data_IF_717175894589
#
_entry.id   IF_717175894589
#
_cell.length_a   1.000
_cell.length_b   1.000
_cell.length_c   1.000
_cell.angle_alpha   90.00
_cell.angle_beta   90.00
_cell.angle_gamma   90.00
#
_symmetry.space_group_name_H-M   'P 1'
#
loop_
_entity.id
_entity.type
_entity.pdbx_description
1 polymer ?
#
# COMPACT_ATOMS: atom_id res chain seq x y z
N UNK A 1 30.72 -8.33 2.70
CA UNK A 1 29.59 -9.00 2.38
C UNK A 1 28.67 -8.76 4.03
N UNK A 2 27.54 -8.25 4.13
CA UNK A 2 26.87 -8.50 5.48
C UNK A 2 26.44 -9.64 5.57
N UNK A 3 26.52 -10.39 6.38
CA UNK A 3 26.07 -11.59 6.81
C UNK A 3 24.51 -11.33 7.43
N UNK A 4 23.63 -11.63 6.69
CA UNK A 4 22.43 -11.47 7.41
C UNK A 4 22.17 -12.59 8.53
N UNK A 5 21.68 -12.12 9.80
CA UNK A 5 21.59 -12.82 11.38
C UNK A 5 20.04 -13.43 10.72
N UNK A 6 20.09 -14.76 11.62
CA UNK A 6 19.21 -15.78 11.27
C UNK A 6 18.28 -15.41 12.59
N UNK A 7 17.12 -15.65 12.21
CA UNK A 7 15.68 -15.42 13.26
C UNK A 7 15.83 -13.30 13.79
N UNK A 8 15.83 -12.70 12.76
CA UNK A 8 15.38 -11.22 12.55
C UNK A 8 15.06 -10.50 11.70
N UNK A 9 14.03 -10.16 11.02
CA UNK A 9 13.02 -9.03 10.15
C UNK A 9 14.81 -8.61 9.41
N UNK A 10 14.02 -9.48 7.71
CA UNK A 10 15.18 -8.64 6.64
C UNK A 10 15.30 -7.16 6.52
N UNK A 11 13.89 -6.36 6.92
CA UNK A 11 13.90 -5.01 7.18
C UNK A 11 14.56 -4.69 8.26
N UNK A 12 14.64 -4.97 9.26
CA UNK A 12 16.14 -4.43 10.81
C UNK A 12 17.54 -5.03 9.64
N UNK A 13 17.67 -5.50 8.89
CA UNK A 13 19.08 -6.28 8.74
C UNK A 13 20.48 -4.80 7.86
N UNK A 14 19.25 -3.84 7.41
CA UNK A 14 20.15 -2.63 6.57
C UNK A 14 21.27 -2.11 7.31
N UNK A 15 21.95 -1.88 6.44
CA UNK A 15 23.21 -0.66 7.16
C UNK A 15 22.11 1.11 7.20
N UNK A 16 23.54 1.96 8.21
CA UNK A 16 22.88 3.16 8.26
C UNK A 16 22.57 3.82 6.48
N UNK A 17 22.81 3.44 5.45
CA UNK A 17 22.53 4.10 4.24
C UNK A 17 21.85 3.12 3.66
N UNK A 18 20.97 1.97 3.96
CA UNK A 18 19.93 1.33 3.33
C UNK A 18 20.23 0.23 2.66
N UNK A 19 21.46 -0.19 3.11
CA UNK A 19 22.35 -1.72 2.28
C UNK A 19 22.45 -2.57 3.08
N UNK A 20 21.59 -3.64 2.24
CA UNK A 20 21.46 -5.30 3.39
C UNK A 20 22.81 -5.82 2.54
N UNK A 21 23.83 -5.50 1.99
CA UNK A 21 24.97 -5.85 1.36
C UNK A 21 25.62 -5.51 0.37
N UNK A 22 26.80 -4.94 0.13
CA UNK A 22 27.81 -4.29 -1.05
C UNK A 22 26.50 -3.70 -1.63
N UNK A 23 26.16 -3.63 -2.77
CA UNK A 23 25.51 -3.17 -3.70
C UNK A 23 23.87 -3.17 -3.77
N UNK A 24 23.18 -3.89 -2.72
CA UNK A 24 21.82 -4.24 -2.47
C UNK A 24 21.04 -3.26 -1.61
N UNK A 25 20.27 -2.62 -2.39
CA UNK A 25 19.22 -1.71 -1.17
C UNK A 25 19.95 0.38 -1.39
N UNK A 26 19.67 0.37 -0.76
CA UNK A 26 19.91 2.34 -0.61
C UNK A 26 19.07 3.63 -0.91
N UNK A 27 19.27 4.41 -1.11
CA UNK A 27 18.27 5.37 -1.35
C UNK A 27 18.86 6.57 -2.40
N UNK A 28 18.20 6.17 -3.90
CA UNK A 28 18.64 6.27 -5.33
C UNK A 28 17.15 7.32 -5.77
N UNK A 29 17.07 8.56 -4.71
CA UNK A 29 16.19 9.58 -5.02
C UNK A 29 16.85 11.21 -5.92
N UNK A 30 15.92 11.87 -6.23
CA UNK A 30 16.69 13.27 -6.56
C UNK A 30 16.46 13.86 -5.23
N UNK A 31 17.62 14.92 -5.30
CA UNK A 31 18.33 15.65 -3.80
C UNK A 31 17.24 16.31 -3.63
N UNK A 32 15.97 16.77 -3.92
CA UNK A 32 14.73 17.47 -3.98
C UNK A 32 13.59 16.34 -2.78
N UNK A 33 13.82 15.63 -3.00
CA UNK A 33 13.18 14.36 -1.98
C UNK A 33 13.89 13.86 -0.79
N UNK A 34 15.05 14.29 -0.97
CA UNK A 34 15.82 13.39 0.37
C UNK A 34 15.01 13.54 1.54
N UNK A 35 14.90 15.31 2.01
CA UNK A 35 14.90 15.13 2.77
C UNK A 35 13.32 15.15 3.17
N UNK A 36 12.08 14.87 2.51
CA UNK A 36 10.88 14.86 2.42
C UNK A 36 10.55 12.72 2.74
N UNK A 37 11.86 12.41 2.46
CA UNK A 37 11.48 10.78 2.81
C UNK A 37 12.24 10.37 3.98
N UNK A 38 13.12 10.97 4.15
CA UNK A 38 14.11 10.95 5.20
C UNK A 38 13.10 11.31 7.00
N UNK A 39 12.36 11.80 6.44
CA UNK A 39 11.53 12.47 7.75
C UNK A 39 10.34 11.45 7.53
N UNK A 40 10.10 10.77 6.13
CA UNK A 40 9.12 10.04 6.73
C UNK A 40 9.44 8.68 6.98
N UNK A 41 11.19 8.06 6.70
CA UNK A 41 11.72 7.02 6.99
C UNK A 41 11.75 7.25 8.97
N UNK A 42 11.77 8.25 9.23
CA UNK A 42 12.58 8.67 10.51
C UNK A 42 10.74 7.73 11.55
N UNK A 43 9.64 8.74 11.04
CA UNK A 43 8.21 8.25 10.96
C UNK A 43 8.09 7.11 11.11
N UNK A 44 8.14 6.15 10.15
CA UNK A 44 8.22 5.10 9.62
C UNK A 44 8.52 3.74 10.46
N UNK A 45 9.81 4.20 10.81
CA UNK A 45 10.76 3.11 12.16
C UNK A 45 10.17 3.23 13.08
N UNK A 46 9.81 4.05 13.62
CA UNK A 46 8.88 4.26 14.94
C UNK A 46 7.16 3.83 15.22
N UNK A 47 6.79 4.29 13.84
CA UNK A 47 5.09 4.01 13.89
C UNK A 47 5.12 2.20 13.59
N UNK A 48 6.03 1.81 13.14
CA UNK A 48 5.96 0.43 12.66
C UNK A 48 5.84 -0.33 13.86
N UNK A 49 6.05 0.21 14.93
CA UNK A 49 7.02 -0.60 16.42
C UNK A 49 5.83 0.01 17.13
N UNK A 50 5.04 0.94 17.22
CA UNK A 50 4.40 1.35 18.21
C UNK A 50 2.41 0.79 18.05
N UNK A 51 2.57 0.29 19.21
CA UNK A 51 0.76 -0.68 19.48
C UNK A 51 0.16 0.00 19.16
N UNK A 52 -0.15 1.33 19.48
CA UNK A 52 -1.33 2.15 19.39
C UNK A 52 -1.78 2.37 17.82
N UNK A 53 -0.20 2.71 17.18
CA UNK A 53 -0.45 2.99 15.47
C UNK A 53 -0.94 1.44 14.97
N UNK A 54 -0.10 0.27 15.25
CA UNK A 54 -0.63 -1.20 14.81
C UNK A 54 -2.10 -1.34 15.19
N UNK A 55 -2.60 -1.47 16.17
CA UNK A 55 -4.00 -1.40 16.73
C UNK A 55 -4.87 -0.84 15.50
N UNK A 56 -4.92 0.76 15.61
CA UNK A 56 -5.92 1.20 14.92
C UNK A 56 -5.82 0.80 13.25
N UNK A 57 -4.16 0.46 12.63
CA UNK A 57 -4.20 0.31 11.00
C UNK A 57 -5.09 -1.15 11.24
N UNK A 58 -5.01 -2.13 12.27
CA UNK A 58 -5.60 -3.57 12.17
C UNK A 58 -6.89 -3.38 12.09
N UNK A 59 -7.13 -2.43 12.99
CA UNK A 59 -9.02 -2.19 13.52
C UNK A 59 -9.40 -1.25 11.81
N UNK A 60 -8.76 -0.68 10.66
CA UNK A 60 -8.87 -0.13 9.62
C UNK A 60 -8.86 -1.39 8.11
N UNK A 61 -7.99 -2.56 8.80
CA UNK A 61 -7.92 -3.61 7.54
C UNK A 61 -8.73 -4.61 7.92
N UNK A 62 -9.60 -4.57 8.99
CA UNK A 62 -10.20 -5.95 9.58
C UNK A 62 -12.29 -5.29 9.95
N UNK A 63 -12.21 -3.72 10.14
CA UNK A 63 -13.63 -3.55 9.98
C UNK A 63 -13.98 -2.28 8.88
N UNK A 64 -12.95 -2.00 8.35
CA UNK A 64 -13.15 -0.70 7.20
C UNK A 64 -13.02 -0.96 6.32
N UNK A 65 -11.92 -1.93 5.51
CA UNK A 65 -11.65 -2.18 4.70
C UNK A 65 -12.52 -3.39 4.22
N UNK A 66 -12.59 -4.46 4.85
CA UNK A 66 -13.37 -5.58 4.81
C UNK A 66 -13.74 -5.89 6.22
N UNK A 67 -15.14 -6.42 6.50
CA UNK A 67 -15.69 -6.64 8.00
C UNK A 67 -15.58 -8.28 8.23
N UNK A 68 -14.71 -8.03 8.26
CA UNK A 68 -13.39 -9.60 8.88
C UNK A 68 -12.51 -10.05 7.79
N UNK A 69 -11.91 -11.00 7.79
CA UNK A 69 -11.14 -11.81 6.48
C UNK A 69 -11.79 -11.94 5.16
N UNK A 70 -11.08 -10.72 3.86
CA UNK A 70 -11.79 -11.40 3.24
C UNK A 70 -11.70 -13.07 2.60
N UNK A 71 -12.58 -13.12 2.03
CA UNK A 71 -12.71 -14.32 1.69
C UNK A 71 -11.16 -15.78 1.29
N UNK A 72 -11.17 -16.82 1.37
CA UNK A 72 -10.20 -17.61 1.11
C UNK A 72 -10.70 -19.30 0.71
N UNK A 73 -10.94 -19.39 -0.66
CA UNK A 73 -11.62 -20.15 -1.18
C UNK A 73 -10.73 -21.11 -1.77
N UNK A 74 -10.83 -22.42 -1.88
CA UNK A 74 -10.32 -23.49 -2.17
C UNK A 74 -10.78 -24.28 -3.77
N UNK A 75 -10.28 -23.34 -4.66
CA UNK A 75 -10.23 -23.53 -6.39
C UNK A 75 -9.87 -25.46 -6.84
N UNK A 76 -11.23 -26.21 -6.80
CA UNK A 76 -11.28 -27.99 -6.51
C UNK A 76 -11.35 -28.56 -7.99
N UNK A 77 -12.01 -27.46 -8.88
CA UNK A 77 -11.79 -28.10 -10.27
C UNK A 77 -10.26 -27.26 -10.84
N UNK A 78 -9.82 -26.54 -10.66
CA UNK A 78 -8.08 -26.28 -10.66
C UNK A 78 -7.32 -26.94 -10.44
N UNK A 79 -7.71 -27.24 -8.95
CA UNK A 79 -6.99 -28.09 -8.32
C UNK A 79 -6.40 -29.38 -9.38
N UNK A 80 -7.60 -29.90 -9.40
CA UNK A 80 -8.05 -31.31 -9.96
C UNK A 80 -6.90 -31.39 -11.48
N UNK A 81 -7.74 -30.47 -12.15
CA UNK A 81 -6.80 -30.21 -13.07
C UNK A 81 -5.80 -30.00 -13.31
N UNK A 82 -4.97 -29.72 -12.74
CA UNK A 82 -3.38 -29.70 -12.27
C UNK A 82 -2.75 -30.50 -12.00
N UNK A 83 -3.30 -31.51 -11.70
CA UNK A 83 -2.82 -32.61 -10.63
C UNK A 83 -2.25 -32.30 -9.36
N UNK A 84 -1.52 -31.10 -9.25
CA UNK A 84 -0.28 -30.94 -8.32
C UNK A 84 -0.51 -30.87 -6.99
N UNK A 85 0.12 -29.48 -6.72
CA UNK A 85 -0.36 -28.17 -5.75
C UNK A 85 -1.87 -27.97 -5.28
N UNK A 86 -2.45 -28.07 -4.18
CA UNK A 86 -3.69 -27.55 -4.15
C UNK A 86 -3.28 -25.98 -4.27
N UNK A 87 -4.86 -25.41 -5.18
CA UNK A 87 -4.85 -24.15 -5.33
C UNK A 87 -6.17 -23.55 -4.78
N UNK A 88 -5.86 -22.40 -4.58
CA UNK A 88 -6.89 -21.41 -3.22
C UNK A 88 -6.71 -20.05 -3.60
N UNK A 89 -7.86 -19.23 -3.45
CA UNK A 89 -8.08 -17.79 -3.95
C UNK A 89 -8.35 -17.26 -3.00
N UNK A 90 -7.61 -16.02 -2.95
CA UNK A 90 -7.46 -14.78 -1.47
C UNK A 90 -8.54 -13.96 -2.68
N UNK A 91 -9.92 -14.06 -2.16
CA UNK A 91 -10.56 -13.05 -2.76
C UNK A 91 -10.97 -11.38 -2.00
N UNK A 92 -9.58 -10.90 -2.90
CA UNK A 92 -9.45 -9.47 -2.56
C UNK A 92 -10.21 -8.36 -2.83
N UNK A 93 -11.08 -8.90 -3.92
CA UNK A 93 -11.90 -7.70 -4.59
C UNK A 93 -13.03 -7.51 -4.20
N UNK A 94 -13.15 -8.44 -2.67
CA UNK A 94 -14.65 -7.81 -1.53
C UNK A 94 -13.61 -6.82 -1.18
N UNK A 95 -12.80 -6.59 -0.76
CA UNK A 95 -12.34 -5.24 -0.02
C UNK A 95 -12.79 -4.30 -0.34
N UNK A 96 -12.66 -2.95 -0.16
CA UNK A 96 -13.35 -1.75 -0.18
C UNK A 96 -12.57 -1.25 -1.07
N UNK A 97 -13.66 -0.75 -2.00
CA UNK A 97 -13.09 0.09 -3.81
C UNK A 97 -12.89 -1.39 -4.66
N UNK A 98 -12.81 -2.47 -4.08
CA UNK A 98 -12.57 -4.06 -4.98
C UNK A 98 -10.79 -3.94 -5.52
N UNK A 99 -9.94 -3.86 -4.84
CA UNK A 99 -8.63 -4.02 -4.72
C UNK A 99 -7.57 -3.71 -3.41
N UNK A 100 -6.74 -5.24 -3.67
CA UNK A 100 -5.57 -5.34 -2.42
C UNK A 100 -5.17 -3.91 -2.12
N UNK A 101 -4.92 -2.78 -3.22
CA UNK A 101 -4.13 -1.68 -2.90
C UNK A 101 -4.73 -0.40 -1.55
N UNK A 102 -6.21 -0.90 -1.66
CA UNK A 102 -6.71 -0.02 -0.16
C UNK A 102 -5.66 -0.52 0.53
N UNK A 103 -5.41 -1.46 1.58
CA UNK A 103 -4.48 -1.67 2.40
C UNK A 103 -3.43 -0.51 2.36
N UNK A 104 -2.71 -0.61 1.66
CA UNK A 104 -1.70 0.38 1.26
C UNK A 104 -1.82 1.60 1.19
N UNK A 105 -3.17 2.24 0.74
CA UNK A 105 -3.90 3.76 0.56
C UNK A 105 -3.75 3.93 1.88
N UNK A 106 -4.52 2.77 2.68
CA UNK A 106 -4.55 3.48 4.32
C UNK A 106 -3.35 3.54 4.97
N UNK A 107 -2.79 2.75 4.86
CA UNK A 107 -1.21 3.09 6.04
C UNK A 107 -0.99 4.61 5.34
N UNK A 108 -0.51 4.83 4.08
CA UNK A 108 0.02 5.85 3.44
C UNK A 108 -0.86 6.74 3.95
N UNK A 109 -2.23 7.32 4.00
CA UNK A 109 -3.18 8.70 4.32
C UNK A 109 -2.84 8.40 6.11
N UNK A 110 -2.66 7.41 6.73
CA UNK A 110 -2.78 7.62 7.89
C UNK A 110 -0.82 8.00 8.39
N UNK A 111 -0.27 7.77 7.72
CA UNK A 111 1.30 8.22 7.86
C UNK A 111 0.83 9.92 7.49
N UNK A 112 0.81 9.76 6.10
CA UNK A 112 0.31 11.42 5.79
C UNK A 112 -0.05 12.38 7.10
N UNK A 113 -1.55 12.10 7.57
CA UNK A 113 -2.11 12.51 8.75
C UNK A 113 -0.74 13.34 10.00
N UNK A 114 0.02 11.48 10.25
CA UNK A 114 0.63 11.74 11.48
C UNK A 114 1.88 12.93 11.13
N UNK A 115 2.14 13.20 9.86
CA UNK A 115 3.15 13.97 9.36
C UNK A 115 2.43 15.57 9.30
N UNK A 116 1.37 15.65 9.41
CA UNK A 116 0.62 16.44 9.44
C UNK A 116 0.42 17.57 8.19
N UNK A 117 0.25 16.39 7.38
CA UNK A 117 0.75 16.83 5.17
C UNK A 117 -1.25 16.88 5.10
N UNK A 118 -1.62 17.40 3.90
CA UNK A 118 -2.91 18.07 3.95
C UNK A 118 -2.99 17.17 2.22
N UNK A 119 -1.34 17.10 1.90
CA UNK A 119 -1.91 16.05 -0.09
C UNK A 119 -1.30 14.92 0.56
N UNK A 120 -2.05 13.52 0.09
CA UNK A 120 -1.68 12.75 -0.55
C UNK A 120 -1.70 12.32 -1.90
N UNK A 121 -0.41 12.16 -2.45
CA UNK A 121 -0.11 11.87 -3.55
C UNK A 121 0.08 10.62 -4.31
N UNK A 122 -0.42 10.44 -5.43
CA UNK A 122 0.02 9.05 -5.75
C UNK A 122 0.20 9.07 -7.38
N UNK A 123 0.45 8.03 -8.12
CA UNK A 123 0.63 7.85 -9.54
C UNK A 123 -0.92 7.00 -9.57
N UNK A 124 -0.73 6.29 -11.05
CA UNK A 124 -2.00 5.33 -11.39
C UNK A 124 -1.71 5.09 -12.86
N UNK A 125 -1.45 3.90 -13.25
CA UNK A 125 -1.83 3.33 -14.77
C UNK A 125 -3.04 3.00 -14.74
N UNK A 126 -3.68 2.17 -14.55
CA UNK A 126 -4.75 1.54 -14.84
C UNK A 126 -6.08 2.01 -13.74
N UNK A 127 -6.02 3.05 -13.36
CA UNK A 127 -6.63 3.97 -12.71
C UNK A 127 -6.99 3.39 -10.98
N UNK A 128 -6.85 1.97 -10.60
CA UNK A 128 -6.96 1.26 -9.42
C UNK A 128 -6.59 1.86 -8.36
N UNK A 129 -5.28 2.34 -8.66
CA UNK A 129 -4.32 2.85 -7.60
C UNK A 129 -4.67 4.59 -6.94
N UNK A 130 -5.22 5.18 -7.82
CA UNK A 130 -5.63 6.25 -8.15
C UNK A 130 -7.23 6.08 -6.74
N UNK A 131 -8.17 5.88 -7.34
CA UNK A 131 -9.41 5.00 -6.70
C UNK A 131 -8.86 4.68 -5.07
N UNK A 132 -8.07 3.57 -4.85
CA UNK A 132 -7.75 3.33 -3.59
C UNK A 132 -7.71 4.43 -2.65
N UNK A 133 -6.22 5.14 -3.43
CA UNK A 133 -5.57 6.46 -2.76
C UNK A 133 -7.39 7.79 -2.24
N UNK A 134 -7.89 7.84 -3.08
CA UNK A 134 -9.10 9.02 -3.43
C UNK A 134 -9.95 8.45 -2.24
N UNK A 135 -10.30 7.06 -2.03
CA UNK A 135 -10.84 6.41 -0.65
C UNK A 135 -10.17 6.33 0.22
N UNK A 136 -9.24 6.52 0.25
CA UNK A 136 -8.11 6.77 1.77
C UNK A 136 -8.48 7.85 2.13
N UNK A 137 -8.08 8.54 1.07
CA UNK A 137 -8.02 10.07 1.25
C UNK A 137 -9.33 11.15 1.65
N UNK A 138 -10.04 10.46 1.02
CA UNK A 138 -11.86 11.44 1.74
C UNK A 138 -11.85 10.63 3.05
N UNK A 139 -11.59 9.44 3.33
CA UNK A 139 -11.82 9.03 4.81
C UNK A 139 -11.43 9.63 5.69
N UNK A 140 -9.58 9.91 5.49
CA UNK A 140 -9.08 10.89 6.04
C UNK A 140 -8.93 12.21 6.65
N UNK A 141 -9.83 13.34 5.58
CA UNK A 141 -10.12 14.44 5.30
C UNK A 141 -8.68 14.87 4.81
N UNK A 142 -8.28 14.13 3.39
CA UNK A 142 -6.76 14.29 2.70
C UNK A 142 -7.25 14.90 1.17
N UNK A 143 -6.46 16.02 0.60
CA UNK A 143 -6.85 15.83 -0.48
C UNK A 143 -5.73 15.28 -1.24
N UNK A 144 -6.51 14.92 -2.58
CA UNK A 144 -5.38 13.84 -3.14
C UNK A 144 -5.64 14.50 -4.26
N UNK A 145 -3.86 13.58 -5.05
CA UNK A 145 -3.61 14.29 -6.20
C UNK A 145 -3.23 13.04 -6.90
N UNK A 146 -4.05 13.00 -7.90
CA UNK A 146 -3.57 11.24 -8.61
C UNK A 146 -2.61 12.00 -10.13
N UNK A 147 -1.33 11.35 -10.05
CA UNK A 147 -0.74 11.34 -11.24
C UNK A 147 -1.24 10.58 -12.40
N UNK A 148 -0.99 10.31 -13.72
CA UNK A 148 -1.71 9.36 -14.83
C UNK A 148 -1.21 9.93 -16.44
N UNK A 149 -0.19 8.78 -16.90
CA UNK A 149 -0.18 8.76 -18.44
C UNK A 149 -1.05 9.05 -19.42
N UNK A 150 -0.63 10.05 -20.09
CA UNK A 150 -1.32 10.94 -21.06
C UNK A 150 -2.72 10.21 -21.92
N UNK A 151 -1.56 8.85 -22.23
CA UNK A 151 -2.47 8.13 -23.16
C UNK A 151 -3.39 7.30 -22.57
N UNK A 152 -3.21 7.01 -20.82
CA UNK A 152 -4.42 6.19 -20.05
C UNK A 152 -4.98 6.79 -19.68
N UNK A 153 -5.02 8.25 -20.03
CA UNK A 153 -6.91 8.86 -19.75
C UNK A 153 -7.53 8.73 -20.39
N UNK A 154 -7.92 9.06 -21.75
CA UNK A 154 -8.88 8.45 -22.48
C UNK A 154 -10.21 7.11 -21.80
N UNK A 155 -8.97 6.03 -21.77
CA UNK A 155 -9.58 4.58 -21.31
C UNK A 155 -10.21 4.80 -20.19
N UNK A 156 -9.92 5.58 -19.29
CA UNK A 156 -10.33 6.03 -17.97
C UNK A 156 -11.30 6.92 -17.23
N UNK A 157 -11.30 7.88 -18.26
CA UNK A 157 -12.04 9.50 -18.44
C UNK A 157 -13.37 8.31 -17.99
N UNK A 158 -14.49 7.29 -18.64
CA UNK A 158 -15.56 7.27 -18.57
C UNK A 158 -15.22 6.21 -16.93
N UNK A 159 -13.96 5.97 -16.31
CA UNK A 159 -14.26 5.38 -15.17
C UNK A 159 -14.34 6.34 -13.90
N UNK A 160 -14.09 7.68 -14.14
CA UNK A 160 -14.01 8.72 -13.37
C UNK A 160 -15.10 9.75 -12.96
N UNK A 161 -15.64 9.90 -14.19
CA UNK A 161 -16.61 10.34 -14.61
C UNK A 161 -18.07 9.40 -13.90
N UNK A 162 -18.13 7.90 -14.30
CA UNK A 162 -18.57 7.29 -12.69
C UNK A 162 -18.50 7.64 -11.07
N UNK A 163 -17.59 7.96 -10.78
CA UNK A 163 -17.63 8.37 -9.80
C UNK A 163 -17.57 9.81 -9.19
N UNK A 164 -17.55 10.78 -9.85
CA UNK A 164 -18.31 12.18 -9.50
C UNK A 164 -19.70 12.00 -9.08
N UNK A 165 -20.21 10.93 -9.11
CA UNK A 165 -21.75 11.08 -7.90
C UNK A 165 -21.95 10.07 -6.71
N UNK A 166 -20.46 10.48 -6.16
CA UNK A 166 -20.53 9.63 -4.66
C UNK A 166 -19.94 10.78 -3.82
#
# INVERSE_FOLDING_TARGET
MMKLKKGKLLIDQHDKNGFWGGKFGGNFVPETLKKPIGDLTVLFERLRRDKNFLKERDYYYTSWVHKGPTPFIKLENLTKYLGGAQVWAKVVSEARGGAHKIYGAITAAMLCKRMGKKFLVTDTGAGYNGKMFSIAGKHFGLKVKVFMGFKDIPFLSFIFDLFNFI
#
